data_IF_107127355616
#
_entry.id   IF_107127355616
#
_cell.length_a   1.000
_cell.length_b   1.000
_cell.length_c   1.000
_cell.angle_alpha   90.00
_cell.angle_beta   90.00
_cell.angle_gamma   90.00
#
_symmetry.space_group_name_H-M   'P 1'
#
loop_
_entity.id
_entity.type
_entity.pdbx_description
1 polymer ?
#
# COMPACT_ATOMS: atom_id res chain seq x y z
N UNK A 1 2.60 28.50 -7.32
CA UNK A 1 1.29 29.46 -7.74
C UNK A 1 0.39 27.58 -8.29
N UNK A 2 -0.56 27.73 -7.76
CA UNK A 2 -1.57 26.86 -8.05
C UNK A 2 -2.56 26.84 -8.96
N UNK A 3 -2.20 26.18 -10.28
CA UNK A 3 -2.99 26.42 -11.47
C UNK A 3 -4.49 26.43 -11.66
N UNK A 4 -5.43 25.32 -10.07
CA UNK A 4 -6.26 24.74 -9.89
C UNK A 4 -6.55 25.38 -8.66
N UNK A 5 -7.66 25.46 -8.22
CA UNK A 5 -8.43 24.79 -6.77
C UNK A 5 -8.67 23.73 -6.74
N UNK A 6 -8.07 23.09 -5.85
CA UNK A 6 -8.17 21.87 -5.29
C UNK A 6 -9.52 22.16 -4.22
N UNK A 7 -10.20 20.71 -3.99
CA UNK A 7 -11.28 20.54 -3.16
C UNK A 7 -11.13 20.26 -1.58
N UNK A 8 -9.16 19.38 -1.88
CA UNK A 8 -8.53 18.69 -0.76
C UNK A 8 -7.28 19.04 -1.17
N UNK A 9 -6.27 19.19 -0.13
CA UNK A 9 -4.98 19.43 -0.60
C UNK A 9 -4.20 18.21 -0.21
N UNK A 10 -3.61 16.90 -0.99
CA UNK A 10 -2.99 15.66 -0.46
C UNK A 10 -1.87 16.22 0.38
N UNK A 11 -1.64 15.80 1.26
CA UNK A 11 0.18 16.04 1.67
C UNK A 11 1.11 14.73 1.68
N UNK A 12 0.75 13.71 0.87
CA UNK A 12 1.77 13.01 0.47
C UNK A 12 2.30 12.73 -0.64
N UNK A 13 3.22 12.50 -0.41
CA UNK A 13 4.00 12.04 -1.53
C UNK A 13 3.85 10.80 -2.36
N UNK A 14 4.21 10.53 -3.25
CA UNK A 14 4.08 9.25 -4.32
C UNK A 14 5.52 8.77 -4.99
N UNK A 15 5.55 7.75 -4.26
CA UNK A 15 7.19 6.50 -4.76
C UNK A 15 6.56 5.66 -5.47
N UNK A 16 7.70 5.04 -6.65
CA UNK A 16 7.32 3.92 -7.32
C UNK A 16 8.55 3.15 -6.95
N UNK A 17 7.96 1.72 -6.55
CA UNK A 17 8.48 0.58 -5.55
C UNK A 17 8.82 -0.26 -6.85
N UNK A 18 9.32 -1.22 -6.99
CA UNK A 18 9.52 -2.15 -7.93
C UNK A 18 9.45 -3.62 -6.92
N UNK A 19 9.16 -4.70 -7.86
CA UNK A 19 9.11 -5.87 -7.30
C UNK A 19 10.97 -6.45 -6.79
N UNK A 20 11.22 -6.61 -5.99
CA UNK A 20 12.06 -7.45 -5.28
C UNK A 20 12.30 -9.03 -5.84
N UNK A 21 10.85 -9.52 -5.51
CA UNK A 21 11.82 -10.77 -5.87
C UNK A 21 10.05 -11.55 -6.22
N UNK A 22 9.98 -12.78 -6.99
CA UNK A 22 9.28 -13.48 -7.23
C UNK A 22 9.24 -14.69 -6.25
N UNK A 23 8.00 -14.75 -5.36
CA UNK A 23 7.79 -15.80 -4.67
C UNK A 23 7.72 -17.02 -5.19
N UNK A 24 6.71 -17.09 -5.66
CA UNK A 24 6.06 -18.12 -6.27
C UNK A 24 5.14 -17.95 -7.86
N UNK A 25 4.85 -19.02 -8.01
CA UNK A 25 4.32 -18.45 -9.80
C UNK A 25 4.38 -20.04 -10.13
N UNK A 26 2.97 -20.02 -10.80
CA UNK A 26 1.68 -21.33 -11.27
C UNK A 26 1.30 -20.90 -12.85
N UNK A 27 1.66 -22.15 -13.59
CA UNK A 27 1.01 -21.67 -15.09
C UNK A 27 1.00 -20.38 -15.58
N UNK A 28 2.39 -20.08 -15.71
CA UNK A 28 2.82 -18.50 -16.23
C UNK A 28 3.95 -18.91 -17.20
N UNK A 29 4.30 -17.35 -18.06
CA UNK A 29 5.47 -17.60 -18.77
C UNK A 29 6.03 -16.14 -18.37
N UNK A 30 7.39 -16.05 -18.03
CA UNK A 30 8.37 -15.46 -18.27
C UNK A 30 8.07 -14.59 -16.98
N UNK A 31 7.57 -14.82 -15.82
CA UNK A 31 7.17 -14.47 -14.55
C UNK A 31 8.51 -13.44 -13.81
N UNK A 32 9.58 -14.06 -14.28
CA UNK A 32 10.70 -13.55 -13.36
C UNK A 32 11.00 -11.56 -14.05
N UNK A 33 10.17 -11.60 -15.48
CA UNK A 33 10.51 -10.25 -15.85
C UNK A 33 9.88 -9.22 -15.25
N UNK A 34 8.62 -9.47 -14.46
CA UNK A 34 8.04 -8.46 -13.32
C UNK A 34 9.59 -8.10 -12.28
N UNK A 35 10.28 -9.13 -12.19
CA UNK A 35 11.35 -8.70 -11.01
C UNK A 35 12.57 -7.41 -11.58
N UNK A 36 12.77 -6.39 -10.39
CA UNK A 36 13.79 -5.48 -10.81
C UNK A 36 13.37 -4.09 -11.27
N UNK A 37 14.17 -3.48 -11.65
CA UNK A 37 14.27 -1.94 -12.46
C UNK A 37 14.07 -2.33 -13.51
N UNK A 38 12.79 -1.76 -14.15
CA UNK A 38 12.09 -2.02 -15.13
C UNK A 38 11.49 -0.34 -15.42
N UNK A 39 12.12 0.23 -16.88
CA UNK A 39 11.48 1.84 -16.78
C UNK A 39 9.68 2.02 -16.90
N UNK A 40 9.13 2.82 -16.29
CA UNK A 40 8.12 3.43 -15.70
C UNK A 40 6.94 3.52 -16.98
N UNK A 41 7.76 4.33 -17.83
CA UNK A 41 7.11 4.88 -18.67
C UNK A 41 7.47 4.49 -20.34
N UNK A 42 7.49 3.12 -20.16
CA UNK A 42 8.31 2.55 -21.72
C UNK A 42 6.30 2.84 -22.18
N UNK A 43 6.55 3.76 -23.71
CA UNK A 43 5.91 3.27 -24.75
C UNK A 43 5.10 1.60 -25.06
N UNK A 44 3.96 1.57 -24.76
CA UNK A 44 3.54 0.64 -24.95
C UNK A 44 2.68 -0.35 -26.03
N UNK A 45 4.06 -0.86 -26.47
CA UNK A 45 3.73 -1.75 -27.65
C UNK A 45 4.19 -3.37 -27.88
N UNK A 46 3.50 -4.01 -29.01
CA UNK A 46 3.71 -5.52 -28.77
C UNK A 46 4.75 -5.56 -28.87
N UNK A 47 5.89 -5.18 -28.93
CA UNK A 47 7.49 -5.73 -29.03
C UNK A 47 7.60 -5.72 -27.49
N UNK A 48 7.10 -4.85 -26.72
CA UNK A 48 7.55 -4.79 -24.83
C UNK A 48 7.27 -6.27 -24.59
N UNK A 49 8.18 -6.75 -24.08
CA UNK A 49 8.46 -8.29 -23.23
C UNK A 49 7.69 -8.23 -22.45
N UNK A 50 6.77 -9.26 -22.49
CA UNK A 50 5.85 -9.99 -21.31
C UNK A 50 6.14 -10.36 -20.41
N UNK A 51 4.88 -10.56 -19.41
CA UNK A 51 4.98 -11.80 -18.13
C UNK A 51 3.60 -12.08 -18.75
N UNK A 52 3.15 -13.73 -19.44
CA UNK A 52 1.82 -13.88 -19.27
C UNK A 52 1.29 -14.97 -18.27
N UNK A 53 0.75 -14.42 -17.75
CA UNK A 53 -0.36 -15.34 -16.77
C UNK A 53 -1.24 -16.17 -17.58
N UNK A 54 -1.46 -17.39 -17.55
CA UNK A 54 -2.54 -18.36 -18.29
C UNK A 54 -3.57 -18.38 -17.43
N UNK A 55 -4.68 -18.48 -18.36
CA UNK A 55 -6.27 -19.10 -17.53
C UNK A 55 -5.78 -19.73 -16.39
N UNK A 56 -5.91 -19.20 -15.32
CA UNK A 56 -6.38 -20.07 -13.55
C UNK A 56 -4.64 -20.41 -13.50
N UNK A 57 -3.72 -19.34 -13.87
CA UNK A 57 -2.56 -19.09 -13.36
C UNK A 57 -2.29 -18.36 -12.67
N UNK A 58 -1.32 -17.91 -11.89
CA UNK A 58 -1.21 -17.34 -10.43
C UNK A 58 0.60 -16.71 -10.47
N UNK A 59 0.60 -15.69 -9.46
CA UNK A 59 2.32 -15.41 -9.12
C UNK A 59 1.82 -14.56 -7.84
N UNK A 60 2.94 -14.67 -7.42
CA UNK A 60 3.37 -13.61 -6.08
C UNK A 60 4.46 -13.05 -6.19
N UNK A 61 4.32 -11.72 -5.93
CA UNK A 61 5.37 -11.01 -5.61
C UNK A 61 5.89 -10.31 -4.40
N UNK A 62 7.31 -9.89 -4.34
CA UNK A 62 7.15 -9.19 -3.26
C UNK A 62 7.91 -8.23 -3.57
N UNK A 63 7.60 -7.11 -2.86
CA UNK A 63 8.26 -5.77 -2.76
C UNK A 63 9.67 -5.47 -2.01
N UNK A 64 9.65 -6.42 -1.03
CA UNK A 64 11.05 -6.03 -0.30
C UNK A 64 10.31 -5.56 0.74
N UNK A 65 9.45 -4.59 1.13
CA UNK A 65 9.61 -3.96 2.47
C UNK A 65 7.75 -3.97 2.25
N UNK A 66 6.80 -3.76 3.36
CA UNK A 66 6.02 -3.29 3.76
C UNK A 66 5.93 -1.31 3.02
N UNK A 67 4.96 -1.10 2.97
CA UNK A 67 4.46 0.01 2.64
C UNK A 67 2.71 0.32 2.34
N UNK A 68 2.15 1.45 2.97
CA UNK A 68 0.96 1.98 2.14
C UNK A 68 1.02 2.55 0.58
N UNK A 69 -0.67 1.82 0.41
CA UNK A 69 -0.51 2.45 -1.23
C UNK A 69 -1.27 1.61 -1.97
N UNK A 70 -1.23 1.32 -3.34
CA UNK A 70 -1.54 0.90 -4.18
C UNK A 70 -0.37 0.21 -5.41
N UNK A 71 -1.12 -0.79 -6.04
CA UNK A 71 -0.26 -1.57 -7.12
C UNK A 71 -0.97 -0.81 -8.74
N UNK A 72 0.40 -0.88 -9.07
CA UNK A 72 0.07 -0.31 -10.71
C UNK A 72 0.73 -1.46 -11.94
N UNK A 73 -0.50 -1.72 -12.49
CA UNK A 73 -0.30 -2.65 -13.38
C UNK A 73 -0.18 -2.26 -14.77
N UNK A 74 0.94 -2.45 -16.06
CA UNK A 74 1.48 -1.88 -17.04
C UNK A 74 0.79 -3.14 -17.83
N UNK A 75 -0.04 -3.22 -19.04
CA UNK A 75 -0.74 -4.46 -19.45
C UNK A 75 -0.10 -4.87 -20.91
N UNK A 76 -0.11 -5.47 -21.15
CA UNK A 76 -0.13 -6.05 -22.63
C UNK A 76 -1.09 -5.88 -23.53
N UNK A 77 -1.22 -6.91 -24.69
CA UNK A 77 -2.08 -7.17 -25.68
C UNK A 77 -3.56 -7.86 -25.17
N UNK A 78 -2.80 -8.81 -24.40
CA UNK A 78 -3.73 -9.77 -23.94
C UNK A 78 -4.45 -9.52 -22.16
N UNK A 79 -5.82 -8.83 -22.02
CA UNK A 79 -6.26 -8.72 -21.05
C UNK A 79 -7.58 -9.13 -20.30
N UNK A 80 -7.69 -9.36 -18.99
CA UNK A 80 -8.97 -9.94 -18.47
C UNK A 80 -9.22 -9.62 -17.42
N UNK A 81 -9.89 -10.74 -16.42
CA UNK A 81 -10.50 -10.72 -15.27
C UNK A 81 -9.20 -10.92 -14.46
N UNK A 82 -8.69 -10.64 -13.52
CA UNK A 82 -7.67 -11.29 -12.29
C UNK A 82 -8.15 -10.75 -11.05
N UNK A 83 -7.93 -12.08 -10.55
CA UNK A 83 -8.24 -11.52 -8.64
C UNK A 83 -6.61 -10.84 -7.84
N UNK A 84 -6.84 -9.99 -7.30
CA UNK A 84 -5.84 -9.06 -7.02
C UNK A 84 -5.75 -9.13 -4.99
N UNK A 85 -4.82 -10.03 -4.29
CA UNK A 85 -4.86 -9.97 -2.93
C UNK A 85 -3.57 -9.50 -2.75
N UNK A 86 -3.91 -8.54 -1.70
CA UNK A 86 -2.62 -7.99 -0.76
C UNK A 86 -2.08 -8.13 0.46
N UNK A 87 -0.91 -8.50 0.75
CA UNK A 87 -0.93 -9.63 2.15
C UNK A 87 0.38 -8.62 2.24
N UNK A 88 0.64 -8.55 4.02
CA UNK A 88 1.87 -8.46 4.86
C UNK A 88 2.82 -9.37 4.80
N UNK A 89 2.27 -10.64 4.88
CA UNK A 89 2.74 -11.95 4.97
C UNK A 89 2.65 -12.84 3.71
N UNK A 90 3.92 -13.78 3.19
CA UNK A 90 3.27 -14.94 2.18
C UNK A 90 2.23 -15.61 2.83
N UNK A 91 2.18 -15.89 4.31
CA UNK A 91 0.67 -17.07 4.55
C UNK A 91 -0.43 -15.98 4.41
N UNK A 92 -0.40 -14.62 4.33
CA UNK A 92 -1.75 -13.52 4.47
C UNK A 92 -2.20 -13.45 3.14
N UNK A 93 -1.18 -13.55 2.08
CA UNK A 93 -1.44 -13.07 0.39
C UNK A 93 -1.35 -14.53 -0.31
N UNK A 94 -1.54 -15.81 0.46
CA UNK A 94 -1.47 -17.02 -0.10
C UNK A 94 -3.14 -17.99 0.91
N UNK A 95 -3.31 -17.09 1.76
CA UNK A 95 -4.31 -17.20 2.55
C UNK A 95 -6.02 -17.52 2.18
N UNK A 96 -6.95 -17.35 2.85
CA UNK A 96 -8.23 -17.89 2.11
C UNK A 96 -9.73 -16.44 2.49
N UNK A 97 -9.70 -15.23 1.76
CA UNK A 97 -10.03 -14.08 2.05
C UNK A 97 -11.58 -14.42 3.23
N UNK A 98 -12.57 -15.73 2.72
CA UNK A 98 -13.72 -16.15 3.44
C UNK A 98 -13.42 -16.65 4.80
N UNK A 99 -11.99 -16.97 5.01
CA UNK A 99 -11.65 -17.33 5.99
C UNK A 99 -10.81 -15.80 7.50
N UNK A 100 -10.38 -15.35 6.57
CA UNK A 100 -9.52 -13.70 7.10
C UNK A 100 -10.23 -12.27 6.60
N UNK A 101 -10.87 -11.50 7.37
CA UNK A 101 -11.79 -10.50 7.11
C UNK A 101 -10.76 -9.45 6.62
N UNK A 102 -9.35 -9.70 7.58
CA UNK A 102 -8.04 -8.77 7.07
C UNK A 102 -7.67 -8.60 5.65
N UNK A 103 -7.88 -9.90 4.96
CA UNK A 103 -7.22 -10.35 3.43
C UNK A 103 -8.07 -9.20 2.75
N UNK A 104 -7.62 -8.47 2.80
CA UNK A 104 -7.56 -7.04 1.30
C UNK A 104 -7.76 -8.00 -0.04
N UNK A 105 -8.50 -8.02 -0.57
CA UNK A 105 -9.00 -8.93 -2.12
C UNK A 105 -9.42 -8.20 -2.92
N UNK A 106 -10.05 -8.01 -4.47
CA UNK A 106 -10.29 -7.60 -5.13
C UNK A 106 -10.78 -8.60 -6.48
N UNK A 107 -11.49 -8.12 -7.22
CA UNK A 107 -11.72 -8.89 -8.95
C UNK A 107 -11.11 -7.55 -9.56
N UNK A 108 -10.58 -7.42 -10.64
CA UNK A 108 -10.12 -6.30 -11.62
C UNK A 108 -10.01 -6.62 -12.91
N UNK A 109 -10.94 -5.82 -13.82
CA UNK A 109 -10.43 -6.15 -15.37
C UNK A 109 -9.56 -5.34 -15.67
N UNK A 110 -8.53 -5.51 -15.82
CA UNK A 110 -7.33 -5.21 -16.69
C UNK A 110 -7.48 -4.70 -17.99
N UNK A 111 -7.25 -3.33 -18.64
CA UNK A 111 -7.36 -2.59 -19.42
C UNK A 111 -6.11 -3.13 -20.61
N UNK A 112 -6.48 -3.02 -22.07
CA UNK A 112 -5.27 -3.65 -23.02
C UNK A 112 -4.24 -2.75 -23.39
N UNK A 113 -3.53 -3.07 -23.51
CA UNK A 113 -2.15 -1.58 -23.67
C UNK A 113 -2.57 -1.22 -22.83
N UNK A 114 -2.75 -0.97 -21.28
CA UNK A 114 -3.16 0.20 -20.76
C UNK A 114 -2.63 0.57 -19.24
N UNK A 115 -3.09 0.81 -18.13
CA UNK A 115 -2.31 0.99 -16.87
C UNK A 115 -3.86 1.37 -16.43
N UNK A 116 -3.72 0.49 -15.08
CA UNK A 116 -4.50 0.12 -13.88
C UNK A 116 -3.60 0.34 -12.72
N UNK A 117 -4.28 1.54 -12.02
CA UNK A 117 -3.51 1.48 -10.35
C UNK A 117 -4.77 0.88 -9.48
N UNK A 118 -4.56 0.42 -8.27
CA UNK A 118 -5.79 -0.08 -7.49
C UNK A 118 -4.57 -0.28 -6.00
N UNK A 119 -5.60 0.24 -5.56
CA UNK A 119 -5.67 -0.21 -3.71
C UNK A 119 -5.29 0.77 -2.79
N UNK A 120 -5.42 1.35 -1.86
CA UNK A 120 -5.00 2.08 -0.44
C UNK A 120 -4.83 1.38 0.59
N UNK A 121 -4.40 0.59 0.80
CA UNK A 121 -4.01 -0.76 1.78
C UNK A 121 -2.29 -0.44 1.94
N UNK A 122 -1.88 -0.94 3.17
CA UNK A 122 -0.32 -1.94 3.48
C UNK A 122 -0.69 -3.02 2.84
N UNK A 123 0.63 -3.33 2.40
CA UNK A 123 1.35 -4.82 2.08
C UNK A 123 2.46 -4.44 1.79
N UNK A 124 3.07 -6.04 1.59
CA UNK A 124 4.66 -5.85 1.27
C UNK A 124 4.29 -7.14 -0.21
N UNK A 125 3.04 -7.95 -0.12
CA UNK A 125 3.11 -8.99 -1.14
C UNK A 125 2.05 -8.48 -2.16
N UNK A 126 2.29 -9.20 -2.74
CA UNK A 126 1.15 -9.21 -3.92
C UNK A 126 0.38 -10.19 -4.87
N UNK A 127 -0.52 -10.98 -4.42
CA UNK A 127 -0.88 -12.61 -5.73
C UNK A 127 -1.73 -11.84 -6.49
N UNK A 128 -1.70 -12.10 -7.26
CA UNK A 128 -2.00 -12.15 -9.06
C UNK A 128 -2.49 -13.37 -9.66
N UNK A 129 -3.86 -13.64 -9.34
CA UNK A 129 -4.93 -14.96 -10.12
C UNK A 129 -5.18 -14.36 -11.56
N UNK A 130 -5.04 -15.16 -12.55
CA UNK A 130 -5.80 -15.11 -13.98
C UNK A 130 -7.10 -15.68 -13.98
N UNK A 131 -8.19 -15.38 -13.68
CA UNK A 131 -9.63 -15.83 -13.64
C UNK A 131 -9.95 -16.40 -15.30
N UNK A 132 -10.32 -15.32 -16.21
CA UNK A 132 -11.61 -15.83 -17.47
C UNK A 132 -10.59 -16.00 -18.34
N UNK A 133 -9.52 -15.63 -18.70
CA UNK A 133 -8.67 -15.25 -19.81
C UNK A 133 -6.93 -15.17 -19.54
N UNK A 134 -6.17 -15.45 -20.37
CA UNK A 134 -5.02 -15.18 -19.93
C UNK A 134 -4.72 -13.82 -20.25
N UNK A 135 -3.78 -13.01 -19.46
CA UNK A 135 -3.53 -11.86 -19.18
C UNK A 135 -1.71 -11.55 -18.94
N UNK A 136 -1.56 -10.47 -20.14
CA UNK A 136 -0.15 -10.22 -20.48
C UNK A 136 0.11 -9.04 -19.39
N UNK A 137 1.14 -9.09 -18.78
CA UNK A 137 1.77 -7.89 -17.88
C UNK A 137 2.91 -7.58 -18.33
N UNK A 138 3.39 -6.18 -18.28
CA UNK A 138 4.46 -5.46 -19.24
C UNK A 138 5.78 -5.18 -17.68
N UNK A 139 4.80 -4.50 -16.63
CA UNK A 139 5.57 -4.07 -15.55
C UNK A 139 4.19 -4.67 -14.25
N UNK A 140 4.69 -4.51 -13.03
CA UNK A 140 3.94 -4.58 -12.27
C UNK A 140 4.69 -3.47 -10.92
N UNK A 141 4.50 -2.18 -10.50
CA UNK A 141 4.66 -1.30 -9.73
C UNK A 141 3.85 -1.65 -8.10
N UNK A 142 4.65 -0.84 -7.10
CA UNK A 142 4.08 -0.61 -5.95
C UNK A 142 4.59 1.08 -6.04
N UNK A 143 3.23 1.59 -5.21
CA UNK A 143 2.98 2.98 -5.80
C UNK A 143 2.86 3.26 -4.21
N UNK A 144 3.68 3.45 -3.30
CA UNK A 144 3.67 4.33 -1.90
C UNK A 144 3.58 5.56 -1.60
N UNK A 145 2.49 5.50 -0.28
CA UNK A 145 2.01 7.29 -0.59
C UNK A 145 2.44 7.22 1.36
N UNK A 146 2.92 8.17 1.53
CA UNK A 146 3.48 8.86 2.65
C UNK A 146 3.49 9.97 3.19
N UNK A 147 3.62 10.46 4.44
CA UNK A 147 3.65 11.58 4.40
C UNK A 147 5.47 12.04 4.36
N UNK A 148 6.28 12.82 3.68
CA UNK A 148 8.00 13.41 3.34
C UNK A 148 7.65 14.31 4.47
N UNK A 149 7.69 13.61 6.04
CA UNK A 149 8.41 14.29 7.07
C UNK A 149 9.39 14.04 6.96
N UNK A 150 10.43 15.36 7.64
CA UNK A 150 12.02 14.88 8.35
C UNK A 150 11.58 14.00 9.65
N UNK A 151 12.55 12.99 9.72
CA UNK A 151 13.00 12.71 11.30
C UNK A 151 13.88 13.40 12.04
N UNK A 152 13.55 13.87 12.89
CA UNK A 152 14.76 14.69 13.76
C UNK A 152 14.81 14.20 15.12
N UNK A 153 13.74 13.17 15.25
CA UNK A 153 14.24 12.23 16.32
C UNK A 153 15.42 11.57 16.56
N UNK A 154 16.40 11.06 17.49
CA UNK A 154 17.50 10.50 17.58
C UNK A 154 17.27 9.37 18.24
N UNK A 155 17.80 7.73 18.51
CA UNK A 155 18.05 7.10 19.25
C UNK A 155 19.12 5.97 19.23
N UNK A 156 20.33 6.20 19.98
CA UNK A 156 21.54 5.50 19.61
C UNK A 156 21.88 4.65 21.06
N UNK A 157 22.04 2.98 20.90
CA UNK A 157 22.56 2.26 21.81
C UNK A 157 23.56 1.24 21.75
N UNK A 158 24.05 1.05 22.49
CA UNK A 158 25.58 0.21 22.08
C UNK A 158 24.98 -1.60 21.89
N UNK A 159 23.82 -1.67 21.99
CA UNK A 159 22.61 -2.87 21.51
C UNK A 159 22.47 -2.69 20.02
N UNK A 160 22.54 -2.67 19.22
CA UNK A 160 22.29 -2.55 17.74
C UNK A 160 20.65 -3.20 17.32
N UNK A 161 20.43 -3.92 18.60
CA UNK A 161 19.06 -5.07 17.96
C UNK A 161 18.28 -3.16 18.67
N UNK A 162 18.30 -2.75 19.68
CA UNK A 162 17.72 -1.45 20.20
C UNK A 162 17.58 -0.57 18.93
N UNK A 163 18.61 -0.32 18.36
CA UNK A 163 18.56 0.61 17.44
C UNK A 163 17.80 0.22 16.10
N UNK A 164 18.06 -1.35 15.72
CA UNK A 164 17.05 -1.81 14.61
C UNK A 164 15.38 -1.81 15.46
N UNK A 165 15.03 -1.65 16.61
CA UNK A 165 13.85 -1.33 17.38
C UNK A 165 13.39 -0.21 16.43
N UNK A 166 14.22 0.95 16.94
CA UNK A 166 13.71 2.08 16.95
C UNK A 166 13.75 2.29 15.83
N UNK A 167 14.33 1.72 14.11
CA UNK A 167 14.26 2.12 13.12
C UNK A 167 12.80 1.58 12.45
N UNK A 168 12.75 0.63 12.89
CA UNK A 168 11.51 -0.13 12.64
C UNK A 168 10.15 0.82 12.93
N UNK A 169 10.22 1.10 14.55
CA UNK A 169 9.09 1.64 14.88
C UNK A 169 8.87 3.02 14.28
N UNK A 170 9.74 4.24 14.03
CA UNK A 170 9.45 5.01 13.26
C UNK A 170 9.60 5.14 11.81
N UNK A 171 9.38 3.52 11.09
CA UNK A 171 9.15 3.20 9.92
C UNK A 171 7.60 2.84 10.11
N UNK A 172 6.96 2.40 11.13
CA UNK A 172 5.70 1.68 11.22
C UNK A 172 4.98 2.93 11.63
N UNK A 173 5.21 3.92 12.23
CA UNK A 173 4.50 5.16 12.66
C UNK A 173 4.22 5.49 11.38
N UNK A 174 5.62 6.18 10.76
CA UNK A 174 5.24 6.91 9.22
C UNK A 174 4.13 5.79 8.22
N UNK A 175 4.49 4.68 7.69
CA UNK A 175 3.33 4.11 7.34
C UNK A 175 2.15 4.47 7.61
N UNK A 176 1.80 4.53 9.18
CA UNK A 176 0.47 4.98 9.81
C UNK A 176 0.01 6.53 9.36
N UNK A 177 1.15 7.53 8.83
CA UNK A 177 0.77 8.67 8.65
C UNK A 177 0.38 8.98 7.51
N UNK A 178 -1.08 8.57 7.48
CA UNK A 178 -2.03 8.92 5.60
C UNK A 178 -2.55 10.36 5.90
N UNK A 179 -3.24 10.59 5.38
CA UNK A 179 -4.33 11.81 5.31
C UNK A 179 -4.59 11.98 6.79
N UNK A 180 -4.63 11.17 7.68
CA UNK A 180 -4.99 11.72 9.58
C UNK A 180 -3.95 10.38 9.97
N UNK A 181 -3.45 10.36 11.36
CA UNK A 181 -3.35 8.97 12.05
C UNK A 181 -3.99 7.90 12.07
N UNK A 182 -3.61 6.65 11.62
CA UNK A 182 -4.22 5.75 11.44
C UNK A 182 -3.68 4.45 12.51
N UNK A 183 -4.58 4.16 13.43
CA UNK A 183 -4.48 2.90 14.01
C UNK A 183 -3.44 1.61 13.61
N UNK A 184 -4.10 1.35 12.23
CA UNK A 184 -3.33 0.70 11.55
C UNK A 184 -3.28 0.65 9.94
N UNK A 185 -2.12 0.30 9.05
CA UNK A 185 -2.10 1.19 7.79
C UNK A 185 -2.52 0.29 6.76
N UNK A 186 -3.19 -1.18 7.36
CA UNK A 186 -4.32 -2.13 6.70
C UNK A 186 -5.58 -2.16 6.58
N UNK A 187 -5.39 -2.81 8.34
CA UNK A 187 -7.07 -3.93 8.57
C UNK A 187 -7.94 -2.68 9.20
N UNK A 188 -7.96 -1.56 9.95
CA UNK A 188 -9.14 -0.97 10.10
C UNK A 188 -8.59 0.64 9.36
N UNK A 189 -7.42 0.98 9.59
CA UNK A 189 -6.99 2.39 8.81
C UNK A 189 -7.86 3.46 9.46
N UNK A 190 -8.23 3.35 10.62
CA UNK A 190 -8.87 4.69 11.26
C UNK A 190 -8.68 5.34 12.58
N UNK A 191 -8.78 6.01 12.84
CA UNK A 191 -8.53 7.07 13.77
C UNK A 191 -9.07 6.72 14.88
N UNK A 192 -8.81 6.02 16.44
CA UNK A 192 -8.78 5.52 17.23
C UNK A 192 -8.55 6.94 18.16
N UNK A 193 -9.30 7.02 19.36
CA UNK A 193 -9.11 8.05 20.19
C UNK A 193 -7.93 7.61 21.08
N UNK A 194 -8.23 5.78 21.44
CA UNK A 194 -7.23 5.49 22.52
C UNK A 194 -6.02 5.47 21.75
N UNK A 195 -5.62 4.72 20.67
CA UNK A 195 -4.58 4.55 19.84
C UNK A 195 -4.00 5.94 19.59
N UNK A 196 -4.48 7.06 19.57
CA UNK A 196 -3.99 8.22 19.03
C UNK A 196 -3.01 8.61 20.10
N UNK A 197 -3.27 8.52 21.04
CA UNK A 197 -2.50 8.98 22.33
C UNK A 197 -0.77 7.86 22.24
N UNK A 198 -0.84 6.82 22.32
CA UNK A 198 0.46 6.18 22.02
C UNK A 198 1.21 7.10 20.94
N UNK A 199 0.46 6.94 19.64
CA UNK A 199 1.29 7.05 18.33
C UNK A 199 1.80 8.76 18.34
N UNK A 200 0.65 10.21 19.26
CA UNK A 200 1.34 10.93 19.13
C UNK A 200 2.28 11.11 20.13
N UNK A 201 2.80 10.33 20.96
CA UNK A 201 4.08 10.87 21.62
C UNK A 201 5.69 9.73 20.47
N UNK A 202 4.93 8.90 19.39
CA UNK A 202 5.92 8.31 18.47
C UNK A 202 6.28 9.49 17.87
N UNK A 203 5.38 10.51 16.85
CA UNK A 203 5.10 11.28 15.92
C UNK A 203 6.08 12.56 16.97
N UNK A 204 5.64 12.85 18.20
CA UNK A 204 6.19 13.68 18.73
C UNK A 204 7.78 13.66 19.14
N UNK A 205 8.45 12.40 19.36
CA UNK A 205 9.64 11.91 19.40
C UNK A 205 10.05 12.13 18.05
N UNK A 206 10.01 11.69 17.51
CA UNK A 206 10.51 11.25 15.67
C UNK A 206 10.36 12.49 14.73
N UNK A 207 9.26 12.94 14.61
CA UNK A 207 8.94 13.81 13.01
C UNK A 207 9.22 15.33 13.72
N UNK A 208 10.29 16.14 12.59
CA UNK A 208 10.04 17.92 12.70
C UNK A 208 8.42 18.00 12.46
N UNK A 209 7.45 17.63 11.64
CA UNK A 209 6.37 18.17 11.43
C UNK A 209 4.85 17.47 12.44
N UNK A 210 4.42 17.68 13.12
CA UNK A 210 3.46 17.16 14.19
C UNK A 210 1.96 17.69 13.76
N UNK A 211 1.60 18.09 12.82
CA UNK A 211 0.33 19.06 12.23
C UNK A 211 -0.89 17.49 12.15
N UNK A 212 -0.09 16.28 11.55
CA UNK A 212 -0.94 15.32 12.09
C UNK A 212 -1.96 14.92 13.00
N UNK A 213 -1.66 15.17 14.30
CA UNK A 213 -1.98 15.01 15.56
C UNK A 213 -3.15 15.92 15.85
N UNK A 214 -2.37 17.24 15.69
CA UNK A 214 -4.24 18.09 15.89
C UNK A 214 -4.92 17.79 14.72
N UNK A 215 -4.69 17.26 13.58
CA UNK A 215 -5.63 17.12 12.11
C UNK A 215 -6.34 16.36 12.54
N UNK A 216 -5.72 14.91 12.79
CA UNK A 216 -6.77 13.69 13.60
C UNK A 216 -7.61 14.00 14.19
N UNK A 217 -6.90 15.10 15.46
CA UNK A 217 -8.20 15.11 16.55
C UNK A 217 -9.63 16.11 16.02
N UNK A 218 -8.99 16.99 15.72
CA UNK A 218 -10.02 17.70 14.81
C UNK A 218 -11.02 17.30 14.06
N UNK A 219 -10.52 16.03 13.16
CA UNK A 219 -11.31 15.09 12.51
C UNK A 219 -12.17 14.52 13.74
N UNK A 220 -11.62 13.57 14.28
CA UNK A 220 -12.59 13.23 15.58
C UNK A 220 -13.33 14.09 15.88
N UNK A 221 -13.09 14.95 16.57
CA UNK A 221 -14.34 15.95 17.26
C UNK A 221 -15.39 16.70 16.27
N UNK A 222 -15.02 17.04 15.14
CA UNK A 222 -15.84 16.66 13.97
C UNK A 222 -17.30 16.06 13.63
N UNK A 223 -16.09 14.83 13.79
CA UNK A 223 -17.56 13.74 13.57
C UNK A 223 -18.11 12.84 14.95
N UNK A 224 -17.62 13.37 15.84
CA UNK A 224 -17.97 13.03 16.86
C UNK A 224 -19.66 13.90 17.00
N UNK A 225 -20.44 13.31 16.27
CA UNK A 225 -22.13 14.31 16.08
C UNK A 225 -22.50 13.99 18.01
N UNK A 226 -23.31 14.80 18.12
CA UNK A 226 -24.33 15.01 19.22
C UNK A 226 -25.02 13.71 19.90
N UNK A 227 -23.94 12.52 19.96
CA UNK A 227 -25.00 11.55 20.16
C UNK A 227 -23.77 11.64 21.74
N UNK A 228 -24.38 11.19 23.37
CA UNK A 228 -24.25 11.21 23.96
C UNK A 228 -23.47 9.80 24.33
N UNK A 229 -23.14 9.43 23.60
CA UNK A 229 -22.57 7.71 23.28
C UNK A 229 -21.40 7.98 22.79
N UNK A 230 -20.12 8.15 23.58
CA UNK A 230 -19.06 8.11 23.31
C UNK A 230 -18.80 6.85 22.77
N UNK A 231 -19.23 6.01 21.99
CA UNK A 231 -18.80 4.83 21.39
C UNK A 231 -18.30 4.91 20.08
N UNK A 232 -16.65 5.20 20.25
CA UNK A 232 -16.24 4.94 18.97
C UNK A 232 -16.12 5.84 17.44
N UNK A 233 -16.31 6.28 17.68
CA UNK A 233 -15.99 7.28 16.02
C UNK A 233 -15.29 6.68 15.17
N UNK A 234 -15.87 6.34 14.11
CA UNK A 234 -15.20 5.38 13.33
C UNK A 234 -15.13 6.54 12.01
N UNK A 235 -13.79 7.02 12.10
CA UNK A 235 -13.34 7.39 10.29
C UNK A 235 -13.55 6.49 9.58
N UNK A 236 -14.10 6.62 8.04
CA UNK A 236 -14.36 5.74 7.43
C UNK A 236 -12.90 6.76 6.35
N UNK A 237 -11.80 6.04 5.98
CA UNK A 237 -11.06 7.09 4.77
C UNK A 237 -12.23 6.85 3.42
N UNK A 238 -11.56 7.46 2.63
CA UNK A 238 -12.33 7.53 1.22
C UNK A 238 -11.35 7.03 0.42
#
# INVERSE_FOLDING_TARGET
MRIYQAAHHDTRVRDYLFTRRLIWAENTVNAGLLVGNREFQAQITSANPVTEILTGGSLLLDFGIEFHGAVRFVTGSAAGKIRLRFGESVSEAMGCPDQDHAIHDAELVLPRMGMLEYGNTAFRFVRIDALDRNVQLINVHGVALYRDQKVTGAFHSSDERLNRIWDTAIYTVRMNMQDFLYDGAKRDRLVFMGDLHPEAKAVFCAFDDVSIVPDSMDFIVSHSADTADMNWIRSYPF
#
